data_IF_070934384880
#
_entry.id   IF_070934384880
#
_cell.length_a   1.000
_cell.length_b   1.000
_cell.length_c   1.000
_cell.angle_alpha   90.00
_cell.angle_beta   90.00
_cell.angle_gamma   90.00
#
_symmetry.space_group_name_H-M   'P 1'
#
loop_
_entity.id
_entity.type
_entity.pdbx_description
1 polymer ?
#
# COMPACT_ATOMS: atom_id res chain seq x y z
N UNK A 1 75.08 -22.54 -15.81
CA UNK A 1 74.65 -23.78 -15.43
C UNK A 1 73.09 -23.74 -14.03
N UNK A 2 73.99 -22.04 -13.51
CA UNK A 2 72.22 -21.99 -12.23
C UNK A 2 71.89 -20.75 -12.90
N UNK A 3 71.73 -19.95 -13.76
CA UNK A 3 71.28 -18.83 -14.03
C UNK A 3 70.19 -18.91 -14.98
N UNK A 4 70.13 -20.24 -15.12
CA UNK A 4 68.81 -20.69 -15.79
C UNK A 4 67.62 -21.25 -15.01
N UNK A 5 68.11 -21.92 -13.69
CA UNK A 5 67.41 -22.33 -12.31
C UNK A 5 67.02 -21.01 -11.52
N UNK A 6 67.62 -20.01 -11.48
CA UNK A 6 66.76 -18.65 -10.96
C UNK A 6 65.88 -18.10 -11.59
N UNK A 7 66.04 -18.13 -13.39
CA UNK A 7 64.73 -17.41 -13.93
C UNK A 7 63.61 -18.43 -13.95
N UNK A 8 63.72 -19.28 -13.95
CA UNK A 8 62.53 -20.47 -13.64
C UNK A 8 61.24 -20.01 -12.43
N UNK A 9 62.28 -19.58 -11.36
CA UNK A 9 61.50 -20.03 -9.85
C UNK A 9 61.18 -18.18 -9.75
N UNK A 10 62.11 -17.59 -10.67
CA UNK A 10 61.18 -16.45 -10.76
C UNK A 10 59.56 -15.93 -11.66
N UNK A 11 60.04 -16.77 -12.61
CA UNK A 11 58.78 -16.95 -13.39
C UNK A 11 57.82 -17.94 -12.62
N UNK A 12 57.95 -18.68 -11.93
CA UNK A 12 57.20 -19.52 -10.86
C UNK A 12 56.23 -19.06 -9.73
N UNK A 13 57.35 -18.08 -9.22
CA UNK A 13 56.59 -17.14 -8.24
C UNK A 13 56.09 -16.42 -8.51
N UNK A 14 56.38 -15.17 -9.90
CA UNK A 14 55.39 -14.48 -10.42
C UNK A 14 54.27 -14.93 -11.13
N UNK A 15 53.85 -16.18 -11.49
CA UNK A 15 53.06 -16.84 -11.98
C UNK A 15 52.09 -17.45 -10.86
N UNK A 16 52.67 -17.78 -9.95
CA UNK A 16 51.59 -17.68 -8.56
C UNK A 16 51.36 -16.70 -8.16
N UNK A 17 51.96 -15.81 -8.07
CA UNK A 17 51.24 -14.27 -7.35
C UNK A 17 49.90 -13.78 -8.10
N UNK A 18 50.26 -14.04 -9.76
CA UNK A 18 48.92 -13.52 -10.65
C UNK A 18 47.99 -14.39 -10.64
N UNK A 19 48.30 -15.60 -10.23
CA UNK A 19 47.11 -16.40 -10.13
C UNK A 19 46.82 -16.15 -8.64
N UNK A 20 46.99 -15.66 -6.90
CA UNK A 20 46.29 -15.06 -6.31
C UNK A 20 45.57 -14.23 -6.41
N UNK A 21 46.64 -13.00 -7.35
CA UNK A 21 45.56 -11.94 -7.17
C UNK A 21 44.30 -12.25 -8.14
N UNK A 22 44.43 -13.28 -9.09
CA UNK A 22 43.31 -13.81 -9.92
C UNK A 22 41.98 -14.16 -9.16
N UNK A 23 42.31 -14.96 -7.94
CA UNK A 23 41.31 -15.38 -7.03
C UNK A 23 40.93 -13.94 -6.33
N UNK A 24 41.25 -13.25 -6.00
CA UNK A 24 40.74 -12.14 -5.46
C UNK A 24 39.44 -11.46 -6.60
N UNK A 25 38.51 -12.07 -6.51
CA UNK A 25 37.62 -11.71 -7.27
C UNK A 25 36.67 -11.01 -6.49
N UNK A 26 36.61 -9.84 -6.36
CA UNK A 26 35.24 -8.77 -5.75
C UNK A 26 34.30 -9.65 -5.86
N UNK A 27 33.76 -10.53 -4.46
CA UNK A 27 32.05 -10.55 -3.75
C UNK A 27 31.99 -9.23 -4.21
N UNK A 28 31.10 -8.98 -5.16
CA UNK A 28 30.16 -7.57 -4.75
C UNK A 28 28.94 -8.36 -4.43
N UNK A 29 28.62 -8.17 -3.29
CA UNK A 29 27.47 -7.88 -2.50
C UNK A 29 26.65 -6.94 -3.05
N UNK A 30 25.73 -7.44 -3.81
CA UNK A 30 24.98 -6.42 -4.92
C UNK A 30 23.24 -6.32 -3.50
N UNK A 31 23.37 -5.89 -2.71
CA UNK A 31 22.00 -5.86 -2.15
C UNK A 31 21.39 -4.63 -2.45
N UNK A 32 20.46 -4.86 -2.96
CA UNK A 32 19.23 -4.08 -3.87
C UNK A 32 18.10 -3.69 -2.86
N UNK A 33 17.81 -2.25 -2.46
CA UNK A 33 16.94 -2.01 -1.28
C UNK A 33 16.26 -0.50 -2.02
N UNK A 34 14.99 -1.27 -2.22
CA UNK A 34 14.20 0.26 -2.26
C UNK A 34 13.20 0.13 -1.38
N UNK A 35 13.42 1.86 -1.08
CA UNK A 35 12.52 2.02 -0.03
C UNK A 35 11.77 3.15 0.31
N UNK A 36 10.14 3.11 0.61
CA UNK A 36 9.44 4.12 0.76
C UNK A 36 8.53 3.63 1.74
N UNK A 37 8.93 5.21 2.85
CA UNK A 37 7.99 4.74 4.22
C UNK A 37 7.18 6.10 4.75
N UNK A 38 5.58 5.76 5.05
CA UNK A 38 4.85 6.70 4.98
C UNK A 38 5.00 7.48 5.97
N UNK A 39 5.68 6.95 7.15
CA UNK A 39 5.90 7.11 8.43
C UNK A 39 7.24 8.35 8.68
N UNK A 40 8.35 8.46 7.27
CA UNK A 40 9.12 9.56 6.90
C UNK A 40 9.09 10.13 6.28
N UNK A 41 7.60 9.91 5.05
CA UNK A 41 6.99 10.88 4.45
C UNK A 41 5.80 11.66 5.15
N UNK A 42 5.19 11.29 6.40
CA UNK A 42 4.83 12.41 7.13
C UNK A 42 4.65 13.04 8.54
N UNK A 43 6.11 12.55 8.94
CA UNK A 43 6.58 12.85 10.16
C UNK A 43 8.61 13.00 9.85
N UNK A 44 8.63 14.16 8.89
CA UNK A 44 10.41 14.08 8.55
C UNK A 44 11.24 14.37 9.51
N UNK A 45 10.33 15.35 10.58
CA UNK A 45 11.34 15.81 11.44
C UNK A 45 10.88 14.72 13.08
N UNK A 46 11.71 14.00 13.22
CA UNK A 46 11.60 13.05 14.43
C UNK A 46 11.43 14.33 15.68
N UNK A 47 11.96 15.85 15.74
CA UNK A 47 11.63 16.59 17.19
C UNK A 47 10.65 17.58 16.34
N UNK A 48 10.05 17.13 15.74
CA UNK A 48 8.44 18.15 15.24
C UNK A 48 7.48 17.44 16.48
N UNK A 49 6.50 18.50 17.35
CA UNK A 49 5.59 18.10 18.18
C UNK A 49 4.94 16.83 17.28
N UNK A 50 4.80 15.28 18.06
CA UNK A 50 3.18 15.16 17.31
C UNK A 50 1.80 15.89 17.22
N UNK A 51 1.17 16.20 16.16
CA UNK A 51 -0.21 16.72 16.72
C UNK A 51 -0.90 16.01 16.88
N UNK A 52 -1.90 15.93 17.84
CA UNK A 52 -2.79 15.06 18.43
C UNK A 52 -4.21 15.00 16.99
N UNK A 53 -4.19 13.65 16.70
CA UNK A 53 -5.15 13.45 15.27
C UNK A 53 -6.45 14.18 16.05
N UNK A 54 -7.49 15.00 14.93
CA UNK A 54 -9.09 15.32 15.73
C UNK A 54 -9.81 13.93 15.51
N UNK A 55 -10.86 14.39 15.62
CA UNK A 55 -11.89 13.55 15.12
C UNK A 55 -12.59 13.84 13.68
N UNK A 56 -11.94 12.54 12.86
CA UNK A 56 -12.53 12.73 11.53
C UNK A 56 -13.75 12.78 10.80
N UNK A 57 -14.08 13.10 10.27
CA UNK A 57 -15.79 14.15 9.88
C UNK A 57 -15.83 12.84 8.22
N UNK A 58 -16.11 11.74 8.14
CA UNK A 58 -16.13 11.23 6.95
C UNK A 58 -17.93 11.71 6.15
N UNK A 59 -17.49 12.50 5.37
CA UNK A 59 -18.96 13.03 4.54
C UNK A 59 -18.79 11.42 3.28
N UNK A 60 -19.88 10.96 3.52
CA UNK A 60 -20.22 10.29 2.57
C UNK A 60 -21.03 10.80 1.45
N UNK A 61 -20.82 10.00 0.06
CA UNK A 61 -20.05 9.01 -0.60
C UNK A 61 -18.28 9.80 -0.54
N UNK A 62 -17.21 9.51 -0.14
CA UNK A 62 -16.25 9.79 0.05
C UNK A 62 -15.22 10.33 -1.25
N UNK A 63 -14.70 11.35 -1.01
CA UNK A 63 -13.61 11.54 -2.31
C UNK A 63 -12.39 10.98 -1.55
N UNK A 64 -11.60 10.00 -2.45
CA UNK A 64 -10.89 8.77 -2.07
C UNK A 64 -9.04 9.92 -2.92
N UNK A 65 -8.24 9.81 -2.41
CA UNK A 65 -7.48 9.86 -3.34
C UNK A 65 -6.01 8.68 -3.01
N UNK A 66 -5.50 8.64 -4.49
CA UNK A 66 -4.51 7.38 -4.07
C UNK A 66 -3.08 7.61 -4.51
N UNK A 67 -2.15 7.60 -3.60
CA UNK A 67 -1.17 8.09 -4.38
C UNK A 67 0.21 7.71 -3.79
N UNK A 68 1.25 7.04 -4.28
CA UNK A 68 2.62 6.42 -4.09
C UNK A 68 3.04 7.77 -2.99
N UNK A 69 4.03 7.33 -2.23
CA UNK A 69 4.70 8.04 -1.50
C UNK A 69 6.14 7.61 -2.05
N UNK A 70 7.16 8.57 -2.02
CA UNK A 70 8.07 8.96 -2.68
C UNK A 70 9.17 8.11 -1.70
N UNK A 71 9.99 7.53 -2.75
CA UNK A 71 10.78 6.70 -2.32
C UNK A 71 12.19 7.57 -1.37
N UNK A 72 12.96 7.32 -0.46
CA UNK A 72 14.09 8.02 0.06
C UNK A 72 15.27 7.54 -0.64
N UNK A 73 15.30 6.55 -1.54
CA UNK A 73 16.90 6.34 -2.26
C UNK A 73 17.41 7.07 -3.36
N UNK A 74 18.50 7.34 -3.17
CA UNK A 74 19.30 7.67 -4.53
C UNK A 74 19.77 6.45 -5.24
N UNK A 75 18.75 5.75 -5.92
CA UNK A 75 18.89 4.40 -6.49
C UNK A 75 17.79 4.69 -7.49
N UNK A 76 18.37 3.67 -8.97
CA UNK A 76 16.92 3.28 -9.53
C UNK A 76 16.13 3.06 -9.27
N UNK A 77 14.54 3.32 -8.88
CA UNK A 77 13.65 2.90 -8.38
C UNK A 77 13.32 1.63 -9.36
N UNK A 78 13.15 0.49 -8.56
CA UNK A 78 12.84 -0.32 -9.84
C UNK A 78 11.40 -0.43 -9.93
N UNK A 79 10.33 0.05 -9.23
CA UNK A 79 9.20 0.35 -9.54
C UNK A 79 8.98 2.09 -10.69
N UNK A 80 8.70 1.65 -11.76
CA UNK A 80 8.47 2.51 -12.92
C UNK A 80 6.97 3.52 -12.51
N UNK A 81 6.77 4.78 -12.53
CA UNK A 81 6.12 5.50 -12.71
C UNK A 81 4.40 4.45 -13.80
N UNK A 82 4.65 3.86 -14.55
CA UNK A 82 3.64 3.24 -15.03
C UNK A 82 3.26 1.84 -13.91
N UNK A 83 4.24 1.35 -13.44
CA UNK A 83 3.88 0.41 -12.86
C UNK A 83 3.05 0.72 -11.47
N UNK A 84 3.56 1.92 -11.10
CA UNK A 84 2.81 2.50 -9.76
C UNK A 84 1.40 3.21 -10.47
N UNK A 85 0.87 3.55 -12.26
CA UNK A 85 -0.23 3.98 -11.83
C UNK A 85 -1.25 2.72 -12.23
N UNK A 86 -0.66 2.07 -12.68
CA UNK A 86 -1.24 0.44 -13.23
C UNK A 86 -1.81 0.16 -11.66
N UNK A 87 -0.81 0.15 -11.00
CA UNK A 87 -1.60 -0.61 -9.73
C UNK A 87 -2.49 0.62 -8.89
N UNK A 88 -2.20 1.92 -8.85
CA UNK A 88 -3.22 2.56 -8.50
C UNK A 88 -4.82 2.67 -9.12
N UNK A 89 -4.70 1.96 -9.94
CA UNK A 89 -6.13 2.07 -11.49
C UNK A 89 -6.68 0.45 -10.61
N UNK A 90 -5.77 -0.50 -10.64
CA UNK A 90 -6.66 -1.76 -10.42
C UNK A 90 -6.95 -1.75 -8.76
N UNK A 91 -6.42 -1.22 -8.13
CA UNK A 91 -7.52 -0.31 -6.28
C UNK A 91 -8.23 0.19 -6.90
N UNK A 92 -8.04 1.40 -7.85
CA UNK A 92 -9.23 2.50 -7.92
C UNK A 92 -10.46 1.85 -8.65
N UNK A 93 -10.49 1.02 -9.48
CA UNK A 93 -11.62 0.43 -10.25
C UNK A 93 -12.10 -1.09 -9.27
N UNK A 94 -11.78 -1.41 -8.46
CA UNK A 94 -11.76 -2.46 -7.34
C UNK A 94 -12.25 -1.78 -6.24
N UNK A 95 -12.78 -0.54 -5.71
CA UNK A 95 -13.27 0.10 -5.03
C UNK A 95 -14.16 1.13 -5.39
N UNK A 96 -14.11 1.48 -6.94
CA UNK A 96 -15.10 2.48 -7.43
C UNK A 96 -16.79 1.84 -6.84
N UNK A 97 -16.53 0.30 -7.10
CA UNK A 97 -18.03 -0.21 -6.85
C UNK A 97 -18.73 0.08 -5.69
N UNK A 98 -17.98 0.33 -5.13
CA UNK A 98 -18.84 0.60 -3.28
C UNK A 98 -19.54 2.24 -3.37
N UNK A 99 -21.01 1.84 -2.76
CA UNK A 99 -21.76 3.28 -2.74
C UNK A 99 -21.54 4.03 -1.70
N UNK A 100 -20.46 4.00 -1.28
CA UNK A 100 -19.63 5.30 -0.11
C UNK A 100 -18.70 5.60 -0.66
N UNK A 101 -18.41 5.42 -1.45
CA UNK A 101 -17.26 6.08 -2.22
C UNK A 101 -17.57 6.86 -3.76
N UNK A 102 -17.45 8.11 -3.83
CA UNK A 102 -17.63 8.80 -4.74
C UNK A 102 -17.03 9.22 -5.85
N UNK A 103 -15.82 9.32 -5.91
CA UNK A 103 -14.72 9.34 -6.95
C UNK A 103 -13.29 8.80 -6.06
N UNK A 104 -12.71 8.45 -6.69
CA UNK A 104 -11.01 8.29 -6.59
C UNK A 104 -10.40 8.62 -7.54
N UNK A 105 -9.42 9.40 -7.34
CA UNK A 105 -8.45 10.58 -8.14
C UNK A 105 -7.07 9.83 -7.41
N UNK A 106 -6.04 9.10 -9.32
CA UNK A 106 -4.75 9.06 -9.02
C UNK A 106 -3.79 10.03 -8.89
N UNK A 107 -3.07 10.36 -7.75
CA UNK A 107 -2.12 11.10 -7.93
C UNK A 107 -0.71 10.82 -8.13
N UNK A 108 -0.36 11.46 -8.98
CA UNK A 108 0.99 11.01 -9.46
C UNK A 108 1.95 11.35 -8.55
N UNK A 109 2.94 10.64 -8.35
CA UNK A 109 4.39 10.82 -7.30
C UNK A 109 4.69 12.33 -7.31
N UNK A 110 4.94 12.73 -8.49
CA UNK A 110 5.74 14.17 -8.74
C UNK A 110 4.67 15.36 -7.61
N UNK A 111 3.23 14.53 -7.15
CA UNK A 111 2.73 15.91 -6.61
C UNK A 111 2.97 15.82 -4.88
N UNK A 112 3.80 14.42 -4.85
CA UNK A 112 4.17 14.09 -3.01
C UNK A 112 5.28 14.82 -3.23
N UNK A 113 5.97 15.73 -2.15
CA UNK A 113 7.32 16.09 -2.06
C UNK A 113 8.39 14.94 -0.98
N UNK A 114 9.10 14.86 -1.58
CA UNK A 114 9.88 14.41 -0.33
C UNK A 114 9.52 14.66 1.17
N UNK A 115 9.31 14.11 1.98
CA UNK A 115 9.22 14.20 3.13
C UNK A 115 8.40 15.47 3.16
N UNK A 116 7.53 15.66 2.64
CA UNK A 116 6.39 16.80 2.21
C UNK A 116 5.08 16.91 3.71
N UNK A 117 5.01 15.96 4.62
CA UNK A 117 4.15 16.12 5.12
C UNK A 117 2.74 16.32 4.98
N UNK A 118 1.98 16.81 6.14
CA UNK A 118 0.56 16.49 6.28
C UNK A 118 0.68 18.06 5.34
N UNK A 119 1.45 18.93 5.55
CA UNK A 119 1.30 20.08 4.69
C UNK A 119 1.00 19.73 2.96
N UNK A 120 2.30 18.74 2.69
CA UNK A 120 1.39 18.29 1.40
C UNK A 120 0.32 17.73 1.41
N UNK A 121 -0.19 17.00 2.36
CA UNK A 121 -1.72 16.01 2.10
C UNK A 121 -2.28 17.25 2.25
N UNK A 122 -2.47 18.41 2.84
CA UNK A 122 -3.53 19.68 2.44
C UNK A 122 -3.26 20.02 1.28
N UNK A 123 -2.36 20.48 0.55
CA UNK A 123 -2.20 20.68 -0.66
C UNK A 123 -2.79 20.00 -1.96
N UNK A 124 -2.78 19.02 -1.82
CA UNK A 124 -2.98 17.55 -2.42
C UNK A 124 -4.44 17.51 -2.05
N UNK A 125 -5.56 17.59 -1.26
CA UNK A 125 -6.45 17.95 -0.68
C UNK A 125 -7.22 18.89 -1.17
N UNK A 126 -6.82 19.97 -1.29
CA UNK A 126 -7.04 20.96 -2.14
C UNK A 126 -6.85 21.24 -3.37
N UNK A 127 -6.15 20.66 -4.04
CA UNK A 127 -6.28 20.55 -5.52
C UNK A 127 -6.71 19.63 -6.12
N UNK A 128 -6.88 18.53 -5.82
CA UNK A 128 -8.31 17.36 -6.25
C UNK A 128 -8.91 16.77 -5.88
N UNK A 129 -9.39 17.95 -4.61
CA UNK A 129 -10.74 17.72 -3.70
C UNK A 129 -10.96 16.32 -3.16
N UNK A 130 -9.95 15.93 -2.80
CA UNK A 130 -9.79 14.74 -1.81
C UNK A 130 -10.11 14.48 -0.68
N UNK A 131 -10.63 14.16 0.27
CA UNK A 131 -10.99 14.23 1.68
C UNK A 131 -10.22 13.40 2.39
N UNK A 132 -9.85 11.76 2.19
CA UNK A 132 -9.21 11.00 2.26
C UNK A 132 -8.06 9.99 1.36
N UNK A 133 -7.32 9.96 1.76
CA UNK A 133 -6.26 9.40 1.24
C UNK A 133 -5.67 8.30 1.35
N UNK A 134 -5.46 7.14 0.49
CA UNK A 134 -4.86 6.17 0.47
C UNK A 134 -2.86 6.61 -0.06
N UNK A 135 -2.08 6.28 1.00
CA UNK A 135 -0.86 6.30 1.14
C UNK A 135 -0.05 5.29 0.52
N UNK A 136 0.40 4.63 -0.22
CA UNK A 136 1.04 3.60 -0.83
C UNK A 136 2.55 3.38 -1.00
N UNK A 137 3.05 2.59 0.39
CA UNK A 137 4.73 2.50 0.06
C UNK A 137 5.16 1.06 -0.31
N UNK A 138 6.28 1.21 -0.96
CA UNK A 138 6.44 0.10 -1.86
C UNK A 138 8.08 -0.34 -0.77
N UNK A 139 8.41 -1.34 -0.69
CA UNK A 139 9.86 -1.72 0.03
C UNK A 139 10.02 -3.12 -0.90
N UNK A 140 11.17 -3.09 -1.59
CA UNK A 140 11.15 -4.31 -1.85
C UNK A 140 13.21 -4.61 -1.58
N UNK A 141 13.17 -6.12 -0.81
CA UNK A 141 15.16 -5.77 -0.61
C UNK A 141 15.28 -7.30 -1.10
N UNK A 142 16.43 -7.36 -1.84
CA UNK A 142 17.41 -8.08 -2.91
C UNK A 142 18.38 -9.01 -2.15
N UNK A 143 18.42 -9.71 -1.70
CA UNK A 143 19.56 -10.84 -1.06
C UNK A 143 20.29 -11.18 -2.59
N UNK A 144 21.36 -10.98 -2.30
CA UNK A 144 22.29 -12.19 -3.12
C UNK A 144 23.44 -13.13 -2.07
N UNK A 145 24.02 -12.29 -1.22
CA UNK A 145 24.83 -13.10 -0.39
C UNK A 145 24.16 -13.09 1.28
N UNK A 146 24.44 -14.15 1.91
CA UNK A 146 23.66 -14.61 3.27
C UNK A 146 24.28 -13.57 4.58
N UNK A 147 24.37 -11.76 4.08
CA UNK A 147 24.73 -10.99 4.99
C UNK A 147 23.49 -10.65 6.14
N UNK A 148 22.87 -11.21 6.99
CA UNK A 148 21.83 -10.82 7.64
C UNK A 148 21.54 -9.57 8.25
N UNK A 149 22.95 -8.83 8.14
CA UNK A 149 22.45 -7.55 8.96
C UNK A 149 21.78 -6.47 8.40
N UNK A 150 21.07 -6.62 7.44
CA UNK A 150 20.64 -5.45 7.16
C UNK A 150 19.35 -5.64 7.10
N UNK A 151 18.58 -6.75 7.49
CA UNK A 151 17.06 -6.77 8.19
C UNK A 151 16.68 -6.08 9.20
N UNK A 152 17.72 -5.59 10.08
CA UNK A 152 16.74 -4.53 10.92
C UNK A 152 16.15 -2.82 10.54
N UNK A 153 15.99 -2.69 9.36
CA UNK A 153 14.91 -1.78 8.65
C UNK A 153 13.47 -1.92 8.90
N UNK A 154 13.11 -3.87 9.02
CA UNK A 154 11.80 -4.07 9.25
C UNK A 154 11.06 -4.14 10.22
N UNK A 155 11.87 -4.26 11.57
CA UNK A 155 11.62 -4.03 12.72
C UNK A 155 10.81 -2.80 12.82
N UNK A 156 10.76 -1.51 12.34
CA UNK A 156 9.94 -0.38 12.72
C UNK A 156 8.43 -0.51 11.71
N UNK A 157 8.22 -1.34 10.97
CA UNK A 157 7.02 -1.28 10.07
C UNK A 157 6.30 -2.68 10.67
N UNK A 158 6.43 -3.53 11.91
CA UNK A 158 6.33 -4.58 12.06
C UNK A 158 6.62 -6.02 11.96
N UNK A 159 7.78 -6.53 12.83
CA UNK A 159 7.83 -7.95 12.95
C UNK A 159 7.19 -8.71 12.19
N UNK A 160 7.75 -8.93 10.81
CA UNK A 160 7.92 -10.10 10.02
C UNK A 160 9.89 -10.07 9.47
N UNK A 161 10.72 -10.70 10.79
CA UNK A 161 11.98 -11.16 10.60
C UNK A 161 11.63 -12.73 9.40
N UNK A 162 11.89 -12.48 8.63
CA UNK A 162 12.22 -13.59 7.41
C UNK A 162 13.42 -14.13 7.32
N UNK A 163 13.97 -15.39 7.74
CA UNK A 163 14.92 -15.49 7.10
C UNK A 163 16.02 -15.51 5.89
N UNK A 164 17.20 -15.05 5.52
CA UNK A 164 16.91 -14.66 3.96
C UNK A 164 18.16 -16.24 3.81
N UNK A 165 17.75 -16.19 3.01
CA UNK A 165 18.85 -17.53 1.78
C UNK A 165 19.17 -17.13 0.49
N UNK A 166 20.11 -17.48 0.21
CA UNK A 166 20.58 -17.19 -1.28
C UNK A 166 20.07 -16.48 -2.26
N UNK A 167 19.75 -14.90 -2.66
CA UNK A 167 18.94 -15.23 -3.73
C UNK A 167 17.65 -14.74 -3.75
N UNK A 168 17.36 -14.07 -1.88
CA UNK A 168 15.68 -14.06 -1.62
C UNK A 168 15.50 -12.83 -2.04
N UNK A 169 14.27 -12.66 -2.33
CA UNK A 169 13.33 -11.30 -2.94
C UNK A 169 12.31 -10.85 -2.49
N UNK A 170 12.39 -9.88 -0.71
CA UNK A 170 11.07 -9.94 -0.83
C UNK A 170 10.92 -8.55 -0.59
N UNK A 171 9.36 -8.42 -1.00
CA UNK A 171 8.10 -7.40 -1.25
C UNK A 171 7.11 -7.11 -0.07
N UNK A 172 7.39 -5.62 -0.06
CA UNK A 172 6.19 -5.20 0.73
C UNK A 172 5.78 -4.00 0.31
N UNK A 173 4.04 -4.40 0.05
CA UNK A 173 3.31 -2.99 -0.27
C UNK A 173 2.42 -2.57 0.18
N UNK A 174 2.77 -1.15 1.38
CA UNK A 174 1.68 -1.09 2.34
C UNK A 174 0.82 0.10 1.88
N UNK A 175 -0.55 -0.39 2.10
CA UNK A 175 -1.82 1.54 2.19
C UNK A 175 -1.82 0.79 3.38
N UNK A 176 -1.90 2.71 3.76
CA UNK A 176 -1.96 2.86 4.58
C UNK A 176 -2.76 4.31 4.69
N UNK A 177 -4.52 4.35 4.99
CA UNK A 177 -5.56 5.42 5.08
C UNK A 177 -5.23 6.20 6.08
N UNK A 178 -6.12 7.32 5.41
CA UNK A 178 -5.68 8.29 6.46
C UNK A 178 -7.04 9.36 6.06
N UNK A 179 -7.79 10.06 6.93
CA UNK A 179 -8.31 11.53 6.64
C UNK A 179 -7.66 12.14 7.12
N UNK A 180 -7.29 13.39 5.86
CA UNK A 180 -6.85 14.16 5.66
C UNK A 180 -6.83 15.59 6.79
N UNK A 181 -7.86 15.66 6.96
CA UNK A 181 -8.44 17.19 7.64
C UNK A 181 -8.00 17.26 9.32
N UNK A 182 -8.41 15.58 9.82
CA UNK A 182 -8.38 15.15 11.12
C UNK A 182 -6.95 14.72 11.80
N UNK A 183 -5.90 14.20 10.62
CA UNK A 183 -4.70 13.81 10.48
C UNK A 183 -4.64 12.47 10.88
N UNK A 184 -5.87 11.50 11.02
CA UNK A 184 -6.41 10.16 11.54
C UNK A 184 -6.01 9.66 10.63
N UNK A 185 -5.31 8.27 11.06
CA UNK A 185 -5.29 6.89 10.14
C UNK A 185 -6.20 5.97 10.59
N UNK A 186 -6.93 5.96 9.36
CA UNK A 186 -8.17 5.00 9.38
C UNK A 186 -7.85 3.16 9.44
N UNK A 187 -7.35 2.74 8.50
CA UNK A 187 -6.65 1.95 8.51
C UNK A 187 -5.41 1.13 7.92
N UNK A 188 -5.01 0.44 7.68
CA UNK A 188 -3.73 -0.12 7.26
C UNK A 188 -4.06 -1.33 6.32
N UNK A 189 -3.40 -1.24 5.38
CA UNK A 189 -3.95 -3.02 4.44
C UNK A 189 -2.40 -3.14 4.11
N UNK A 190 -1.45 -4.21 4.37
CA UNK A 190 -0.11 -4.59 4.14
C UNK A 190 -0.52 -5.96 2.76
N UNK A 191 0.08 -6.09 1.94
CA UNK A 191 0.88 -7.08 1.04
C UNK A 191 2.38 -7.61 1.54
N UNK A 192 2.55 -8.63 1.30
CA UNK A 192 3.94 -9.37 1.84
C UNK A 192 4.10 -10.40 1.21
N UNK A 193 5.00 -10.40 0.42
CA UNK A 193 5.67 -11.52 -0.70
C UNK A 193 7.00 -12.24 -0.56
N UNK A 194 7.57 -13.30 -0.51
CA UNK A 194 8.68 -13.77 -0.55
C UNK A 194 8.87 -14.39 -1.43
N UNK A 195 10.00 -14.26 -2.50
CA UNK A 195 10.14 -15.69 -3.75
C UNK A 195 12.32 -15.91 -2.82
N UNK A 196 12.15 -17.29 -2.90
CA UNK A 196 13.15 -18.12 -2.40
C UNK A 196 13.84 -18.40 -3.93
N UNK A 197 14.95 -17.64 -4.40
CA UNK A 197 15.27 -17.72 -5.55
C UNK A 197 16.83 -18.90 -5.23
N UNK A 198 17.28 -19.80 -6.61
CA UNK A 198 18.56 -19.89 -6.78
C UNK A 198 18.55 -19.40 -8.14
N UNK A 199 19.89 -18.60 -8.42
CA UNK A 199 20.65 -18.12 -9.90
C UNK A 199 21.70 -18.97 -9.70
N UNK A 200 22.53 -18.82 -10.98
CA UNK A 200 23.97 -19.24 -11.46
C UNK A 200 24.38 -17.60 -11.41
N UNK A 201 25.46 -17.09 -11.43
CA UNK A 201 26.37 -16.29 -11.75
C UNK A 201 25.90 -15.73 -13.45
N UNK A 202 25.81 -16.81 -14.27
CA UNK A 202 25.64 -16.53 -15.13
C UNK A 202 23.85 -15.74 -15.90
N UNK A 203 22.93 -16.10 -14.96
CA UNK A 203 21.78 -15.64 -14.96
C UNK A 203 21.26 -14.71 -13.77
N UNK A 204 21.88 -14.53 -12.92
CA UNK A 204 21.28 -13.66 -11.86
C UNK A 204 21.00 -12.43 -11.66
N UNK A 205 21.03 -11.98 -12.68
CA UNK A 205 20.34 -10.50 -13.00
C UNK A 205 19.24 -10.57 -13.38
N UNK A 206 19.27 -11.76 -14.72
CA UNK A 206 17.57 -11.82 -14.83
C UNK A 206 16.68 -12.45 -14.14
N UNK A 207 17.04 -13.45 -13.13
CA UNK A 207 16.53 -14.19 -12.26
C UNK A 207 15.92 -13.07 -11.04
N UNK A 208 17.01 -11.88 -10.85
CA UNK A 208 16.43 -11.05 -10.24
C UNK A 208 15.32 -10.07 -10.29
N UNK A 209 15.40 -10.02 -11.95
CA UNK A 209 14.75 -8.97 -11.76
C UNK A 209 13.09 -9.84 -12.29
N UNK A 210 13.22 -10.88 -12.75
CA UNK A 210 12.01 -11.95 -12.76
C UNK A 210 11.00 -12.08 -11.53
N UNK A 211 12.08 -11.92 -10.49
CA UNK A 211 11.74 -12.50 -9.00
C UNK A 211 10.68 -11.47 -8.26
N UNK A 212 11.74 -10.28 -8.80
CA UNK A 212 11.16 -8.93 -8.54
C UNK A 212 9.99 -8.20 -9.08
N UNK A 213 9.45 -8.53 -9.92
CA UNK A 213 8.70 -8.63 -10.88
C UNK A 213 7.34 -9.39 -10.65
N UNK A 214 7.71 -11.08 -10.02
CA UNK A 214 6.60 -12.04 -9.85
C UNK A 214 6.03 -11.65 -7.96
N UNK A 215 7.48 -11.00 -7.24
CA UNK A 215 6.85 -10.60 -5.65
C UNK A 215 6.44 -9.67 -6.04
N UNK A 216 6.56 -8.58 -6.68
CA UNK A 216 5.42 -7.12 -6.84
C UNK A 216 4.05 -7.70 -7.06
N UNK A 217 3.66 -8.24 -8.06
CA UNK A 217 2.76 -8.82 -8.27
C UNK A 217 1.62 -9.60 -6.95
N UNK A 218 2.49 -10.43 -6.49
CA UNK A 218 1.59 -11.54 -5.63
C UNK A 218 1.39 -10.22 -4.64
N UNK A 219 2.34 -9.79 -3.86
CA UNK A 219 2.14 -8.54 -2.95
C UNK A 219 1.16 -7.73 -3.47
N UNK A 220 0.99 -7.03 -4.32
CA UNK A 220 -0.10 -6.38 -4.86
C UNK A 220 -1.53 -7.06 -4.72
N UNK A 221 -1.84 -8.24 -5.18
CA UNK A 221 -2.78 -8.93 -5.11
C UNK A 221 -3.01 -9.27 -3.12
N UNK A 222 -1.99 -9.75 -2.76
CA UNK A 222 -2.22 -9.87 -1.00
C UNK A 222 -2.72 -8.77 -0.31
N UNK A 223 -2.32 -7.23 -1.08
CA UNK A 223 -2.81 -5.89 -0.48
C UNK A 223 -4.42 -5.57 -1.05
N UNK A 224 -4.42 -5.98 -2.07
CA UNK A 224 -5.88 -5.78 -2.36
C UNK A 224 -6.90 -6.52 -1.44
N UNK A 225 -6.60 -7.83 -1.42
CA UNK A 225 -7.47 -8.48 -0.51
C UNK A 225 -7.53 -8.24 0.93
N UNK A 226 -6.21 -7.50 1.27
CA UNK A 226 -6.09 -7.23 2.86
C UNK A 226 -6.98 -5.79 2.71
N UNK A 227 -6.90 -4.63 1.56
CA UNK A 227 -7.80 -4.01 1.90
C UNK A 227 -9.33 -3.80 1.91
N UNK A 228 -9.80 -4.90 0.81
CA UNK A 228 -11.31 -5.35 1.49
C UNK A 228 -11.49 -5.76 2.93
N UNK A 229 -10.46 -6.62 3.45
CA UNK A 229 -10.72 -7.16 4.65
C UNK A 229 -10.95 -5.98 5.98
N UNK A 230 -9.56 -5.10 5.31
CA UNK A 230 -9.14 -3.96 6.79
C UNK A 230 -10.32 -2.96 6.43
N UNK A 231 -10.78 -3.06 5.09
CA UNK A 231 -12.41 -1.91 5.11
C UNK A 231 -13.40 -1.80 5.77
N UNK A 232 -14.07 -3.81 5.65
CA UNK A 232 -14.69 -4.05 6.61
C UNK A 232 -14.81 -4.22 8.14
N UNK A 233 -13.31 -4.36 8.38
CA UNK A 233 -12.98 -4.08 9.81
C UNK A 233 -13.63 -2.46 10.03
N UNK A 234 -13.23 -1.49 9.15
CA UNK A 234 -13.33 -0.20 9.70
C UNK A 234 -14.39 0.16 9.56
N UNK A 235 -15.18 -0.31 8.94
CA UNK A 235 -16.85 0.25 8.87
C UNK A 235 -17.64 -0.62 10.34
N UNK A 236 -16.93 -1.68 10.63
CA UNK A 236 -17.77 -2.18 12.37
C UNK A 236 -17.20 -1.25 13.83
N UNK A 237 -15.86 -1.04 13.56
CA UNK A 237 -14.99 0.29 14.23
C UNK A 237 -15.64 1.43 14.14
N UNK A 238 -16.17 2.31 12.81
CA UNK A 238 -16.54 2.96 12.91
C UNK A 238 -18.29 2.62 13.64
N UNK A 239 -18.99 1.67 13.17
CA UNK A 239 -20.36 1.64 14.36
C UNK A 239 -20.30 1.37 15.43
N UNK A 240 -19.13 0.56 16.33
CA UNK A 240 -19.03 0.45 17.28
C UNK A 240 -18.36 1.81 18.22
N UNK A 241 -17.48 2.55 17.55
CA UNK A 241 -16.99 3.92 18.20
C UNK A 241 -17.67 4.78 18.13
N UNK A 242 -18.66 5.75 17.64
CA UNK A 242 -19.68 6.71 17.32
C UNK A 242 -18.74 7.89 17.57
N UNK A 243 -17.97 7.49 19.10
CA UNK A 243 -17.55 8.90 19.38
C UNK A 243 -15.97 9.66 19.19
N UNK A 244 -15.39 8.31 17.80
CA UNK A 244 -13.99 8.46 17.96
C UNK A 244 -14.24 9.03 16.46
N UNK A 245 -15.88 8.70 15.78
CA UNK A 245 -15.68 8.72 14.29
C UNK A 245 -16.73 9.18 14.03
N UNK A 246 -17.09 10.83 13.33
CA UNK A 246 -18.24 11.31 13.21
C UNK A 246 -18.68 11.20 11.19
N UNK A 247 -19.63 10.41 10.89
CA UNK A 247 -20.16 10.14 9.94
C UNK A 247 -21.17 11.14 9.31
N UNK A 248 -21.10 12.07 8.55
CA UNK A 248 -22.32 13.14 7.99
C UNK A 248 -22.71 12.16 5.95
N UNK A 249 -24.35 11.56 6.48
CA UNK A 249 -24.31 11.26 4.96
C UNK A 249 -25.25 12.40 4.21
N UNK A 250 -24.58 12.85 2.88
CA UNK A 250 -24.78 13.69 2.13
C UNK A 250 -26.52 13.20 1.45
N UNK A 251 -27.49 13.80 1.48
CA UNK A 251 -28.63 13.64 0.26
C UNK A 251 -28.38 12.76 -0.66
N UNK A 252 -27.45 12.90 -1.39
CA UNK A 252 -26.52 12.21 -2.46
C UNK A 252 -26.72 10.70 -2.22
N UNK A 253 -26.07 10.50 -1.25
CA UNK A 253 -25.88 9.41 -0.75
C UNK A 253 -26.75 8.82 -0.10
N UNK A 254 -27.67 9.09 0.46
CA UNK A 254 -29.27 8.55 1.06
C UNK A 254 -30.12 8.21 -0.44
N UNK A 255 -29.85 8.92 -1.39
CA UNK A 255 -31.03 8.56 -2.70
C UNK A 255 -30.34 7.45 -3.33
N UNK A 256 -29.01 7.43 -3.32
CA UNK A 256 -28.52 6.00 -3.48
C UNK A 256 -27.96 4.45 -3.39
N UNK A 257 -28.01 5.39 -1.87
CA UNK A 257 -28.43 4.13 -0.92
C UNK A 257 -29.69 3.11 -0.62
N UNK A 258 -30.55 3.35 -1.56
CA UNK A 258 -31.69 2.88 -2.12
C UNK A 258 -32.25 1.62 -0.93
N UNK A 259 -31.97 1.50 0.43
CA UNK A 259 -32.56 0.71 1.36
C UNK A 259 -33.57 1.18 1.37
N UNK A 260 -34.59 0.69 1.30
CA UNK A 260 -36.32 0.76 1.17
C UNK A 260 -36.89 1.26 2.40
N UNK A 261 -36.47 2.63 2.94
CA UNK A 261 -37.08 3.10 3.66
C UNK A 261 -38.91 2.77 3.38
N UNK A 262 -39.53 1.96 3.50
CA UNK A 262 -40.67 1.81 3.20
C UNK A 262 -41.54 3.45 3.15
N UNK A 263 -41.55 4.35 2.41
CA UNK A 263 -42.11 5.39 2.12
C UNK A 263 -43.65 5.50 3.24
N UNK A 264 -43.56 6.36 4.20
CA UNK A 264 -44.86 6.27 4.51
C UNK A 264 -45.94 6.58 4.36
N UNK A 265 -46.00 7.11 3.08
CA UNK A 265 -46.56 7.43 2.04
C UNK A 265 -47.49 5.98 1.01
N UNK A 266 -46.04 4.73 1.06
CA UNK A 266 -46.25 3.27 0.71
C UNK A 266 -47.36 3.04 2.39
N UNK A 267 -46.88 2.84 3.23
CA UNK A 267 -47.37 2.56 4.54
C UNK A 267 -49.03 3.17 4.71
N UNK A 268 -48.94 4.51 4.36
CA UNK A 268 -50.36 5.24 4.70
C UNK A 268 -51.45 4.93 3.15
N UNK A 269 -50.98 4.34 2.02
CA UNK A 269 -51.44 3.81 1.12
C UNK A 269 -52.37 2.65 1.24
N UNK A 270 -51.35 1.27 1.85
CA UNK A 270 -51.72 0.40 1.96
C UNK A 270 -53.10 -0.03 3.58
N UNK A 271 -52.92 1.13 4.44
CA UNK A 271 -53.79 1.29 5.38
C UNK A 271 -54.91 1.69 4.99
N UNK A 272 -54.82 2.97 3.78
CA UNK A 272 -56.04 3.08 2.85
C UNK A 272 -56.87 2.27 2.10
N UNK A 273 -56.61 1.36 1.87
CA UNK A 273 -56.92 0.45 0.78
C UNK A 273 -56.99 -0.97 1.90
N UNK A 274 -56.54 -1.16 2.70
CA UNK A 274 -57.18 -2.22 3.67
C UNK A 274 -58.61 -1.65 4.54
N UNK A 275 -58.46 -0.06 5.28
CA UNK A 275 -59.34 0.71 5.59
C UNK A 275 -60.69 0.45 4.64
N UNK A 276 -60.27 0.96 3.18
CA UNK A 276 -61.84 1.09 2.17
C UNK A 276 -61.97 -0.67 2.16
N UNK A 277 -61.57 -1.73 1.63
CA UNK A 277 -62.12 -3.02 1.65
C UNK A 277 -62.75 -3.54 3.34
N UNK A 278 -62.57 -3.17 4.23
CA UNK A 278 -63.44 -3.28 5.79
C UNK A 278 -64.23 -2.47 5.27
N UNK A 279 -64.13 -1.51 5.06
CA UNK A 279 -65.57 -0.26 5.53
C UNK A 279 -67.02 -1.20 4.15
N UNK A 280 -65.72 -1.72 2.65
CA UNK A 280 -67.06 -2.11 1.72
C UNK A 280 -67.57 -3.52 2.35
N UNK A 281 -67.23 -4.45 2.87
CA UNK A 281 -67.39 -5.52 3.78
C UNK A 281 -68.26 -5.26 4.61
N UNK A 282 -68.45 -4.27 5.32
CA UNK A 282 -69.41 -3.94 6.96
C UNK A 282 -70.89 -3.44 6.21
N UNK A 283 -70.43 -2.73 4.57
CA UNK A 283 -71.83 -2.42 4.19
C UNK A 283 -72.85 -3.28 3.09
N UNK A 284 -71.93 -4.96 2.98
CA UNK A 284 -72.51 -5.90 2.23
C UNK A 284 -72.86 -6.89 3.03
N UNK A 285 -73.15 -6.57 4.18
CA UNK A 285 -73.95 -7.68 5.39
C UNK A 285 -75.46 -6.98 5.08
N UNK A 286 -76.86 -7.86 4.80
CA UNK A 286 -78.38 -7.73 5.13
C UNK A 286 -78.79 -7.93 6.24
N UNK A 287 -79.77 -7.03 6.58
CA UNK A 287 -80.21 -7.36 8.02
C UNK A 287 -81.42 -8.63 7.71
#
# INVERSE_FOLDING_TARGET
>A
MQIRKQWRFLFLAMAAVCMTLAFVGCATNANRHNAASVVDFLYPDSKSPVVTPGIPLLTLPLRVGIAFVPGSGYGNSSLTEKKKMDLMKLVADHFKKYPYVKDIELIPTAYLRNKGGFSNLDQIRTMYGVDVIALVSYDQVQFTDEDFLSLTYWTIVGAYVIPGEKNDTNTMLDTVVFDIKSRKMLFRAPGVHQIKGRATPANLSEQLRLDSETSYGEAAKLMVENLDEQLALFKDKVKERPAEYKVVRTPEYQSRSGGGSLDITWLALILALGGASLWLKRRALPQ
#
